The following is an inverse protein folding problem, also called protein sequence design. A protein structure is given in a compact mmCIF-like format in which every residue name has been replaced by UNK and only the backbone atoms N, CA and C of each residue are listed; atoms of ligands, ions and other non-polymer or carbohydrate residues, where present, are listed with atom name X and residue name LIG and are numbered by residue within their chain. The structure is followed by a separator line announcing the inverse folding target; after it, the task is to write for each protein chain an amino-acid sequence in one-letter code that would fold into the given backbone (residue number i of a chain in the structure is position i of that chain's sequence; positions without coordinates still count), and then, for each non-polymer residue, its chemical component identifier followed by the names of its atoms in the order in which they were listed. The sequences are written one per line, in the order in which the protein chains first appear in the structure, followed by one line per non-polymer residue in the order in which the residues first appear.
data_IF_887748512746
#
_entry.id   IF_887748512746
#
_cell.length_a   1.000
_cell.length_b   1.000
_cell.length_c   1.000
_cell.angle_alpha   90.00
_cell.angle_beta   90.00
_cell.angle_gamma   90.00
#
_symmetry.space_group_name_H-M   'P 1'
#
loop_
_entity.id
_entity.type
_entity.pdbx_description
1 polymer ?
#
# COMPACT_ATOMS: atom_id res chain seq x y z
N UNK A 1 8.25 20.24 1.84
CA UNK A 1 7.66 20.25 2.08
C UNK A 1 7.54 18.99 1.46
N UNK A 2 7.59 18.05 0.79
CA UNK A 2 7.03 17.21 0.86
C UNK A 2 6.31 16.52 1.52
N UNK A 3 5.87 15.73 1.71
CA UNK A 3 5.99 14.55 1.77
C UNK A 3 6.01 13.74 1.46
N UNK A 4 6.82 12.93 1.80
CA UNK A 4 6.72 11.56 1.09
C UNK A 4 5.63 11.19 0.68
N UNK A 5 5.84 10.60 -0.22
CA UNK A 5 4.34 9.71 -1.39
C UNK A 5 3.31 9.03 -0.12
N UNK A 6 3.68 8.48 0.97
CA UNK A 6 3.17 7.30 1.26
C UNK A 6 1.81 8.20 1.65
N UNK A 7 0.56 7.92 1.96
CA UNK A 7 -0.05 8.15 2.97
C UNK A 7 -0.60 7.06 3.42
N UNK A 8 -0.06 7.22 4.94
CA UNK A 8 -0.45 5.66 5.88
C UNK A 8 -1.89 5.66 5.91
N UNK A 9 -2.55 7.09 6.20
CA UNK A 9 -3.94 6.66 5.95
C UNK A 9 -5.07 6.34 5.50
N UNK A 10 -4.33 6.65 3.94
CA UNK A 10 -4.87 6.05 2.87
C UNK A 10 -4.59 4.23 2.72
N UNK A 11 -3.63 4.39 3.07
CA UNK A 11 -3.35 2.81 2.96
C UNK A 11 -3.67 1.84 3.93
N UNK A 12 -4.20 2.51 5.28
CA UNK A 12 -4.84 2.09 6.34
C UNK A 12 -6.09 1.40 5.56
N UNK A 13 -7.13 2.58 5.16
CA UNK A 13 -8.40 2.38 5.01
C UNK A 13 -8.47 1.16 3.99
N UNK A 14 -7.67 1.30 3.05
CA UNK A 14 -7.31 -0.07 1.77
C UNK A 14 -7.65 -0.96 2.41
N UNK A 15 -6.72 -1.63 3.38
CA UNK A 15 -6.48 -2.37 3.78
C UNK A 15 -7.82 -2.79 5.14
N UNK A 16 -8.06 -1.82 5.47
CA UNK A 16 -9.67 -2.44 5.81
C UNK A 16 -10.68 -2.78 5.51
N UNK A 17 -10.78 -1.81 4.27
CA UNK A 17 -12.09 -2.12 3.44
C UNK A 17 -11.94 -3.03 2.14
N UNK A 18 -11.31 -3.38 1.94
CA UNK A 18 -10.83 -4.57 0.72
C UNK A 18 -9.89 -5.74 1.03
N UNK A 19 -10.36 -6.93 0.37
CA UNK A 19 -9.30 -7.96 0.80
C UNK A 19 -8.40 -8.27 -0.38
N UNK A 20 -7.47 -9.06 -0.15
CA UNK A 20 -6.20 -8.57 -0.97
C UNK A 20 -7.30 -9.07 -2.37
N UNK A 21 -7.89 -9.93 -2.60
CA UNK A 21 -8.68 -10.31 -4.19
C UNK A 21 -9.06 -9.42 -4.31
N UNK A 22 -9.77 -8.31 -3.95
CA UNK A 22 -10.41 -7.39 -4.42
C UNK A 22 -9.02 -6.20 -5.02
N UNK A 23 -8.40 -6.14 -3.45
CA UNK A 23 -7.10 -4.81 -4.20
C UNK A 23 -6.18 -5.47 -4.99
N UNK A 24 -6.19 -6.84 -5.38
CA UNK A 24 -5.45 -7.10 -6.62
C UNK A 24 -5.95 -6.81 -8.07
N UNK A 25 -7.20 -6.72 -8.00
CA UNK A 25 -8.28 -6.64 -8.74
C UNK A 25 -8.26 -5.13 -9.68
N UNK A 26 -8.31 -4.28 -8.08
CA UNK A 26 -8.15 -2.63 -8.39
C UNK A 26 -6.35 -2.77 -9.20
N UNK A 27 -5.04 -3.36 -8.51
CA UNK A 27 -4.35 -3.07 -9.12
C UNK A 27 -4.34 -3.24 -10.75
N UNK A 28 -5.24 -4.65 -11.19
CA UNK A 28 -5.16 -4.79 -12.15
C UNK A 28 -6.28 -3.72 -13.50
N UNK A 29 -6.82 -2.96 -12.59
CA UNK A 29 -7.55 -2.47 -13.25
C UNK A 29 -6.45 -0.87 -13.65
N UNK A 30 -6.38 -0.84 -12.70
CA UNK A 30 -5.14 0.39 -13.02
C UNK A 30 -4.12 0.59 -13.80
N UNK A 31 -3.63 -0.84 -14.08
CA UNK A 31 -2.68 -0.93 -15.18
C UNK A 31 -3.08 -1.05 -16.06
N UNK A 32 -4.10 -1.82 -16.90
CA UNK A 32 -4.83 -1.95 -17.72
C UNK A 32 -5.89 -0.35 -18.33
N UNK A 33 -6.70 -0.02 -17.44
CA UNK A 33 -7.41 1.19 -17.33
C UNK A 33 -7.02 2.62 -17.23
N UNK A 34 -6.21 2.94 -15.88
CA UNK A 34 -5.60 3.91 -15.61
C UNK A 34 -6.39 3.95 -14.59
N UNK A 35 -7.54 3.54 -13.99
CA UNK A 35 -8.36 3.95 -13.00
C UNK A 35 -9.04 2.74 -12.78
N UNK A 36 -9.48 2.46 -11.17
CA UNK A 36 -10.08 1.65 -10.47
C UNK A 36 -11.06 1.62 -9.79
N UNK A 37 -11.53 0.54 -8.70
CA UNK A 37 -12.79 0.92 -8.17
C UNK A 37 -12.28 1.09 -6.33
N UNK A 38 -10.89 0.70 -6.25
CA UNK A 38 -10.56 1.24 -4.92
C UNK A 38 -9.76 2.62 -4.41
N UNK A 39 -9.46 2.97 -5.29
CA UNK A 39 -8.49 4.55 -5.31
C UNK A 39 -9.59 5.73 -6.14
N UNK A 40 -9.51 6.88 -5.60
CA UNK A 40 -9.42 8.02 -6.61
C UNK A 40 -8.45 8.34 -8.14
N UNK A 41 -8.60 8.60 -8.88
CA UNK A 41 -7.73 8.73 -9.89
C UNK A 41 -6.36 9.53 -9.43
N UNK A 42 -5.23 9.01 -10.38
CA UNK A 42 -3.83 9.77 -9.91
C UNK A 42 -3.01 9.34 -10.57
N UNK A 43 -1.85 9.60 -10.76
CA UNK A 43 -1.06 8.93 -11.02
C UNK A 43 -0.81 7.67 -11.18
N UNK A 44 -0.44 6.41 -11.52
CA UNK A 44 -0.68 4.73 -12.21
C UNK A 44 0.11 4.46 -10.94
N UNK A 45 1.38 5.00 -11.45
CA UNK A 45 2.41 4.05 -10.63
C UNK A 45 2.12 4.49 -9.03
N UNK A 46 1.40 5.42 -8.32
CA UNK A 46 1.48 5.99 -7.14
C UNK A 46 0.10 5.35 -6.63
N UNK A 47 -0.93 5.03 -7.58
CA UNK A 47 -1.96 4.51 -6.97
C UNK A 47 -1.34 2.94 -7.01
N UNK A 48 -0.77 2.31 -7.90
CA UNK A 48 -0.16 1.28 -7.66
C UNK A 48 0.52 0.58 -6.56
N UNK A 49 1.45 1.33 -6.20
CA UNK A 49 2.35 1.49 -5.19
C UNK A 49 1.52 1.38 -3.50
N UNK A 50 -0.01 2.14 -3.77
CA UNK A 50 -0.68 2.24 -2.37
C UNK A 50 -1.42 0.97 -2.54
N UNK A 51 -1.38 0.78 -3.69
CA UNK A 51 -2.72 -0.56 -3.23
C UNK A 51 -1.71 -2.00 -2.90
N UNK A 52 -0.64 -1.97 -3.60
CA UNK A 52 0.35 -3.10 -3.41
C UNK A 52 0.36 -2.59 -1.53
N UNK A 53 1.04 -1.90 -1.62
CA UNK A 53 1.44 -1.96 0.17
C UNK A 53 -0.53 -1.92 1.07
N UNK A 54 -1.24 -1.57 0.27
CA UNK A 54 -2.23 -1.82 1.61
C UNK A 54 -3.07 -3.29 1.19
N UNK A 55 -2.40 -3.78 -0.05
CA UNK A 55 -2.85 -5.70 0.01
C UNK A 55 -1.57 -6.43 0.98
N UNK A 56 -0.47 -6.01 0.98
CA UNK A 56 0.51 -6.37 2.06
C UNK A 56 -0.02 -6.27 3.88
N UNK A 57 -0.54 -5.13 3.76
CA UNK A 57 -1.02 -4.74 5.89
C UNK A 57 -2.38 -5.42 5.64
N UNK A 58 -3.31 -5.77 4.71
CA UNK A 58 -4.26 -6.92 4.26
C UNK A 58 -3.74 -8.59 5.25
N UNK A 59 -2.93 -8.81 4.23
CA UNK A 59 -2.46 -10.31 4.49
C UNK A 59 -1.88 -10.08 6.02
N UNK A 60 -1.40 -9.62 6.43
CA UNK A 60 -1.28 -9.68 7.61
C UNK A 60 -1.95 -9.48 8.77
N UNK A 61 -3.49 -8.46 8.46
CA UNK A 61 -4.72 -8.50 9.00
C UNK A 61 -4.84 -10.06 9.25
N UNK A 62 -5.12 -10.75 7.65
CA UNK A 62 -5.89 -11.68 8.21
C UNK A 62 -5.25 -12.74 8.57
N UNK A 63 -3.66 -12.88 8.95
CA UNK A 63 -3.37 -13.73 9.48
C UNK A 63 -3.12 -13.60 11.26
N UNK A 64 -3.72 -12.55 11.50
CA UNK A 64 -4.03 -12.35 13.34
C UNK A 64 -3.63 -11.09 13.40
N UNK A 65 -2.76 -10.55 12.55
CA UNK A 65 -2.02 -8.93 13.24
C UNK A 65 -3.19 -8.07 13.53
N UNK A 66 -3.19 -7.31 14.55
CA UNK A 66 -3.95 -6.07 14.91
C UNK A 66 -3.30 -5.10 13.61
N UNK A 67 -5.18 -4.43 12.71
CA UNK A 67 -4.45 -3.53 11.69
C UNK A 67 -3.25 -2.75 12.43
N UNK A 68 -3.60 -1.52 13.50
CA UNK A 68 -2.70 -1.04 13.46
C UNK A 68 -0.86 -1.11 13.63
N UNK A 69 -0.73 -2.45 14.09
CA UNK A 69 0.60 -3.14 14.20
C UNK A 69 0.51 -3.71 12.35
N UNK A 70 -0.41 -3.96 11.67
CA UNK A 70 0.40 -4.00 10.14
C UNK A 70 0.66 -2.94 9.75
N UNK A 71 -0.12 -2.24 10.00
CA UNK A 71 0.47 -0.86 9.37
C UNK A 71 1.64 -0.43 9.93
N UNK A 72 2.08 -0.67 11.31
CA UNK A 72 3.59 -0.17 11.86
C UNK A 72 4.26 -1.04 11.16
N UNK A 73 4.23 -2.08 10.80
CA UNK A 73 5.19 -3.07 10.28
C UNK A 73 5.35 -2.76 9.13
N UNK A 74 4.77 -2.27 8.21
CA UNK A 74 4.83 -1.63 6.74
C UNK A 74 5.44 -0.72 6.68
N UNK A 75 5.32 0.24 7.88
CA UNK A 75 6.50 1.44 7.85
C UNK A 75 7.51 0.94 8.34
N UNK A 76 7.61 0.15 9.23
CA UNK A 76 9.12 -0.15 9.75
C UNK A 76 9.62 -0.63 7.97
N UNK A 77 9.14 -2.05 7.32
CA UNK A 77 10.14 -2.46 6.28
C UNK A 77 10.03 -1.42 5.42
N UNK A 78 9.24 -0.21 5.10
CA UNK A 78 9.99 0.89 3.95
C UNK A 78 10.84 1.40 4.58
N UNK A 79 10.67 1.77 6.10
CA UNK A 79 12.26 2.90 6.58
C UNK A 79 13.25 1.67 6.29
N UNK A 80 13.47 0.53 6.37
CA UNK A 80 14.55 -0.68 6.07
C UNK A 80 15.21 -0.63 5.20
N UNK A 81 14.24 -1.02 4.09
CA UNK A 81 14.94 -1.01 2.44
C UNK A 81 15.05 0.40 2.07
N UNK A 82 14.62 1.46 2.47
CA UNK A 82 15.11 2.67 1.86
C UNK A 82 16.34 3.16 2.39
N UNK A 83 16.71 2.19 3.82
CA UNK A 83 18.37 2.10 3.96
C UNK A 83 19.11 1.52 3.51
N UNK A 84 18.61 0.07 2.83
CA UNK A 84 18.84 -1.11 2.23
C UNK A 84 19.34 -0.31 0.92
N UNK A 85 19.57 0.63 0.31
CA UNK A 85 19.16 1.33 -0.61
C UNK A 85 20.13 2.61 -0.38
N UNK A 86 20.40 2.68 0.61
CA UNK A 86 21.33 3.65 0.60
C UNK A 86 22.83 3.76 -0.19
N UNK A 87 23.45 4.40 -1.10
CA UNK A 87 24.46 3.42 -1.77
C UNK A 87 25.87 4.01 -0.69
N UNK A 88 25.52 4.38 0.64
CA UNK A 88 26.80 4.20 1.48
C UNK A 88 26.52 2.96 1.60
N UNK A 89 26.18 2.31 1.68
CA UNK A 89 26.07 0.70 2.47
C UNK A 89 27.09 0.29 1.34
#
# INVERSE_FOLDING_TARGET
MEKPNLDIGEIRELARKFTPDEIETCISQELQEGKNLCTESGPADRVVDALAKAEWVRRLVDQGVPLPEAVRELAKRIRLLQKGFDPEE
#
